data_IF_356692238654
#
_entry.id   IF_356692238654
#
_cell.length_a   1.000
_cell.length_b   1.000
_cell.length_c   1.000
_cell.angle_alpha   90.00
_cell.angle_beta   90.00
_cell.angle_gamma   90.00
#
_symmetry.space_group_name_H-M   'P 1'
#
loop_
_entity.id
_entity.type
_entity.pdbx_description
1 polymer ?
#
# COMPACT_ATOMS: atom_id res chain seq x y z
N UNK A 1 38.01 46.37 -17.18
CA UNK A 1 36.85 45.44 -17.64
C UNK A 1 36.18 44.96 -16.77
N UNK A 2 35.33 45.69 -16.08
CA UNK A 2 34.60 45.81 -16.47
C UNK A 2 33.55 44.63 -15.41
N UNK A 3 32.88 45.28 -13.91
CA UNK A 3 31.86 45.31 -13.56
C UNK A 3 31.33 44.20 -13.11
N UNK A 4 30.26 43.77 -12.45
CA UNK A 4 29.57 44.40 -11.31
C UNK A 4 28.62 43.89 -9.93
N UNK A 5 28.89 44.40 -8.92
CA UNK A 5 27.41 44.31 -8.06
C UNK A 5 27.64 42.84 -7.04
N UNK A 6 27.84 43.06 -5.98
CA UNK A 6 26.88 42.84 -5.39
C UNK A 6 25.58 43.73 -4.60
N UNK A 7 24.52 43.13 -4.12
CA UNK A 7 24.09 43.77 -3.21
C UNK A 7 23.39 42.89 -1.52
N UNK A 8 23.63 43.70 -0.62
CA UNK A 8 22.48 44.30 -0.21
C UNK A 8 21.60 42.78 0.82
N UNK A 9 21.31 42.67 1.86
CA UNK A 9 20.79 43.28 3.19
C UNK A 9 19.78 43.50 3.19
N UNK A 10 18.85 43.52 4.45
CA UNK A 10 18.09 43.91 4.76
C UNK A 10 16.53 43.18 4.15
N UNK A 11 15.59 43.04 5.01
CA UNK A 11 14.76 42.72 6.31
C UNK A 11 14.19 41.74 6.65
N UNK A 12 14.24 41.16 7.78
CA UNK A 12 12.91 40.87 8.76
C UNK A 12 11.72 40.28 8.56
N UNK A 13 11.42 39.30 9.39
CA UNK A 13 11.77 38.99 10.42
C UNK A 13 11.20 37.62 10.99
N UNK A 14 12.06 37.07 11.88
CA UNK A 14 11.43 35.99 12.98
C UNK A 14 10.51 36.34 13.94
N UNK A 15 9.59 35.64 14.43
CA UNK A 15 9.45 34.77 15.08
C UNK A 15 8.18 33.20 14.52
N UNK A 16 7.90 32.02 14.83
CA UNK A 16 7.87 31.59 16.79
C UNK A 16 7.95 30.30 15.89
N UNK A 17 9.19 29.17 16.52
CA UNK A 17 8.97 27.82 16.64
C UNK A 17 8.66 27.90 18.06
N UNK A 18 7.29 26.80 18.43
CA UNK A 18 7.44 26.18 19.40
C UNK A 18 8.14 24.43 19.11
N UNK A 19 9.38 24.42 19.51
CA UNK A 19 10.66 23.80 19.95
C UNK A 19 9.66 22.60 20.10
N UNK A 20 10.03 20.61 19.83
CA UNK A 20 10.11 19.63 20.33
C UNK A 20 10.09 18.46 19.19
N UNK A 21 11.63 18.48 19.63
CA UNK A 21 12.98 17.22 19.74
C UNK A 21 11.92 16.17 19.41
N UNK A 22 11.87 15.67 18.73
CA UNK A 22 13.36 14.17 18.37
C UNK A 22 13.24 13.79 16.87
N UNK A 23 14.44 13.42 16.45
CA UNK A 23 14.63 12.50 15.58
C UNK A 23 15.01 12.80 14.40
N UNK A 24 15.96 13.72 13.45
CA UNK A 24 16.29 13.41 12.47
C UNK A 24 17.80 12.18 12.42
N UNK A 25 17.32 11.57 13.72
CA UNK A 25 17.93 9.71 12.96
C UNK A 25 17.05 9.04 12.30
N UNK A 26 15.81 9.05 12.32
CA UNK A 26 14.78 8.40 11.92
C UNK A 26 14.99 8.13 10.72
N UNK A 27 14.88 9.88 10.29
CA UNK A 27 15.11 10.31 8.37
C UNK A 27 15.82 9.52 7.90
N UNK A 28 16.94 9.03 8.63
CA UNK A 28 18.13 8.73 7.49
C UNK A 28 18.01 7.24 7.76
N UNK A 29 17.70 6.49 8.19
CA UNK A 29 17.87 5.12 8.41
C UNK A 29 16.95 4.54 7.54
N UNK A 30 15.67 5.58 6.56
CA UNK A 30 14.48 5.45 6.20
C UNK A 30 15.67 5.69 4.56
N UNK A 31 15.98 6.96 4.51
CA UNK A 31 17.14 7.01 3.08
C UNK A 31 18.02 6.00 3.31
N UNK A 32 19.32 5.37 4.23
CA UNK A 32 19.86 5.02 3.87
C UNK A 32 19.44 3.43 3.40
N UNK A 33 18.11 2.92 3.70
CA UNK A 33 17.46 2.13 3.51
C UNK A 33 17.33 1.74 1.89
N UNK A 34 16.97 3.05 1.43
CA UNK A 34 16.83 3.09 0.13
C UNK A 34 18.13 3.34 -1.47
N UNK A 35 19.08 3.73 -0.65
CA UNK A 35 20.32 3.71 -1.41
C UNK A 35 21.21 1.70 -1.57
N UNK A 36 20.98 1.22 -0.38
CA UNK A 36 21.43 -0.27 -0.29
C UNK A 36 20.35 -1.52 -1.56
N UNK A 37 19.46 -0.63 -1.49
CA UNK A 37 18.50 -1.13 -2.75
C UNK A 37 19.28 -1.26 -3.92
N UNK A 38 19.96 0.00 -4.47
CA UNK A 38 20.03 0.01 -5.71
C UNK A 38 21.63 -1.04 -6.21
N UNK A 39 22.51 -1.73 -5.91
CA UNK A 39 23.51 -2.41 -6.03
C UNK A 39 22.75 -3.63 -7.18
N UNK A 40 21.42 -4.08 -6.83
CA UNK A 40 20.72 -5.19 -7.80
C UNK A 40 19.80 -4.81 -8.75
N UNK A 41 20.15 -3.76 -8.95
CA UNK A 41 18.91 -3.08 -10.18
C UNK A 41 19.16 -3.01 -11.44
N UNK A 42 19.86 -4.34 -12.11
CA UNK A 42 20.21 -4.34 -13.22
C UNK A 42 18.96 -5.20 -14.35
N UNK A 43 17.74 -5.48 -13.99
CA UNK A 43 16.17 -5.80 -14.27
C UNK A 43 14.88 -5.43 -14.01
N UNK A 44 14.93 -4.44 -12.82
CA UNK A 44 13.99 -4.07 -12.44
C UNK A 44 12.98 -3.25 -12.54
N UNK A 45 13.26 -1.96 -13.82
CA UNK A 45 12.54 -1.21 -14.44
C UNK A 45 11.40 -1.49 -15.71
N UNK A 46 11.80 -2.52 -16.11
CA UNK A 46 10.40 -2.73 -17.16
C UNK A 46 9.11 -3.47 -16.56
N UNK A 47 8.31 -2.09 -16.97
CA UNK A 47 7.04 -2.26 -16.23
C UNK A 47 6.09 -3.15 -15.60
N UNK A 48 5.93 -3.30 -14.43
CA UNK A 48 4.69 -4.09 -14.17
C UNK A 48 3.38 -4.19 -14.58
N UNK A 49 3.54 -5.28 -16.08
CA UNK A 49 1.91 -5.15 -16.43
C UNK A 49 0.82 -5.77 -15.37
N UNK A 50 -0.51 -5.05 -15.66
CA UNK A 50 -1.79 -5.31 -15.18
C UNK A 50 -2.63 -5.89 -15.85
N UNK A 51 -2.74 -7.23 -15.84
CA UNK A 51 -4.11 -8.02 -16.00
C UNK A 51 -5.32 -7.21 -16.53
N UNK A 52 -5.41 -6.97 -17.63
CA UNK A 52 -7.12 -6.17 -17.30
C UNK A 52 -7.96 -6.69 -16.59
N UNK A 53 -7.97 -8.38 -16.43
CA UNK A 53 -9.06 -9.15 -15.63
C UNK A 53 -8.70 -8.26 -13.89
N UNK A 54 -7.62 -7.83 -13.55
CA UNK A 54 -7.61 -7.59 -12.59
C UNK A 54 -8.73 -6.13 -12.29
N UNK A 55 -8.22 -4.96 -13.03
CA UNK A 55 -9.01 -3.97 -13.32
C UNK A 55 -10.61 -4.67 -13.15
N UNK A 56 -11.23 -5.62 -13.58
CA UNK A 56 -12.96 -5.88 -14.29
C UNK A 56 -13.19 -6.39 -13.07
N UNK A 57 -12.41 -7.18 -12.28
CA UNK A 57 -12.62 -8.30 -10.97
C UNK A 57 -12.90 -7.13 -9.53
N UNK A 58 -11.82 -6.31 -9.98
CA UNK A 58 -12.08 -4.83 -8.83
C UNK A 58 -13.16 -3.78 -9.20
N UNK A 59 -13.68 -3.24 -10.26
CA UNK A 59 -14.83 -2.52 -10.65
C UNK A 59 -15.44 -3.74 -10.15
N UNK A 60 -16.07 -4.59 -10.56
CA UNK A 60 -16.96 -5.86 -9.92
C UNK A 60 -17.34 -5.86 -8.68
N UNK A 61 -16.29 -5.42 -7.89
CA UNK A 61 -16.60 -5.31 -6.38
C UNK A 61 -16.58 -4.58 -6.20
N UNK A 62 -16.57 -3.21 -6.72
CA UNK A 62 -16.41 -2.12 -6.22
C UNK A 62 -18.30 -1.94 -6.21
N UNK A 63 -19.00 -2.20 -7.70
CA UNK A 63 -20.09 -1.24 -7.98
C UNK A 63 -20.85 -2.91 -7.96
N UNK A 64 -20.83 -3.73 -8.08
CA UNK A 64 -21.82 -4.75 -8.17
C UNK A 64 -21.79 -6.00 -6.13
N UNK A 65 -20.60 -5.41 -5.47
CA UNK A 65 -20.07 -6.16 -4.35
C UNK A 65 -20.79 -7.64 -4.44
N UNK A 66 -20.13 -8.11 -5.13
CA UNK A 66 -20.32 -9.52 -5.57
C UNK A 66 -18.79 -10.57 -5.09
N UNK A 67 -17.96 -9.89 -4.76
CA UNK A 67 -16.82 -10.28 -4.23
C UNK A 67 -16.32 -9.56 -2.82
N UNK A 68 -15.85 -10.30 -1.79
CA UNK A 68 -16.09 -9.39 -0.39
C UNK A 68 -14.27 -9.26 -0.11
N UNK A 69 -13.72 -9.98 -0.75
CA UNK A 69 -11.83 -10.34 -1.08
C UNK A 69 -11.51 -10.66 -2.45
N UNK A 70 -10.48 -9.78 -3.42
CA UNK A 70 -9.66 -10.38 -4.30
C UNK A 70 -8.68 -10.60 -4.14
N UNK A 71 -7.77 -11.22 -4.22
CA UNK A 71 -6.22 -11.34 -4.17
C UNK A 71 -5.62 -11.86 -5.10
N UNK A 72 -4.59 -10.81 -5.55
CA UNK A 72 -3.61 -10.70 -6.54
C UNK A 72 -2.38 -11.09 -6.18
N UNK A 73 -1.79 -11.77 -7.27
CA UNK A 73 -0.03 -11.79 -6.89
C UNK A 73 0.75 -11.60 -8.27
N UNK A 74 1.92 -10.97 -8.13
CA UNK A 74 2.92 -10.81 -9.23
C UNK A 74 3.69 -12.53 -9.55
N UNK A 75 3.39 -12.43 -11.07
CA UNK A 75 3.94 -13.59 -11.51
C UNK A 75 4.88 -12.93 -12.78
N UNK A 76 6.43 -13.49 -12.45
CA UNK A 76 6.85 -12.68 -13.13
C UNK A 76 7.23 -11.14 -13.40
N UNK A 77 6.27 -10.32 -14.16
CA UNK A 77 6.36 -9.02 -14.14
C UNK A 77 5.06 -8.53 -14.73
N UNK A 78 3.94 -9.31 -14.04
CA UNK A 78 2.59 -8.68 -14.31
C UNK A 78 1.64 -9.33 -13.42
N UNK A 79 0.94 -8.48 -12.98
CA UNK A 79 -0.04 -8.80 -11.94
C UNK A 79 -1.15 -9.15 -12.25
N UNK A 80 -1.16 -10.77 -11.17
CA UNK A 80 -2.95 -11.84 -12.08
C UNK A 80 -3.46 -11.75 -10.64
N UNK A 81 -4.53 -12.24 -11.37
CA UNK A 81 -5.91 -12.45 -10.26
C UNK A 81 -5.62 -13.99 -9.64
N UNK A 82 -5.35 -14.33 -8.62
CA UNK A 82 -5.40 -15.31 -7.58
C UNK A 82 -6.46 -16.36 -7.03
N UNK A 83 -7.34 -15.37 -5.91
CA UNK A 83 -8.24 -15.69 -5.80
C UNK A 83 -9.25 -14.73 -5.91
N UNK A 84 -10.66 -15.19 -5.91
CA UNK A 84 -11.80 -14.21 -5.61
C UNK A 84 -12.93 -14.46 -4.43
N UNK A 85 -13.09 -14.03 -3.59
CA UNK A 85 -13.75 -14.81 -2.28
C UNK A 85 -14.84 -14.08 -2.75
N UNK A 86 -15.98 -14.91 -2.29
CA UNK A 86 -17.32 -14.83 -2.38
C UNK A 86 -17.73 -13.79 -0.96
N UNK A 87 -19.05 -13.66 -1.41
CA UNK A 87 -19.98 -12.65 -0.20
C UNK A 87 -20.04 -13.65 0.79
N UNK A 88 -19.94 -14.94 0.85
CA UNK A 88 -20.13 -15.77 1.97
C UNK A 88 -19.25 -16.44 2.44
N UNK A 89 -17.60 -16.00 1.59
CA UNK A 89 -16.36 -16.32 2.72
C UNK A 89 -16.22 -14.99 3.94
N UNK A 90 -15.93 -15.70 4.80
CA UNK A 90 -15.56 -14.86 6.12
C UNK A 90 -14.26 -14.47 6.21
N UNK A 91 -14.42 -13.31 7.07
CA UNK A 91 -12.72 -12.81 7.06
C UNK A 91 -11.43 -14.07 7.69
N UNK A 92 -12.01 -14.98 8.06
CA UNK A 92 -11.28 -16.12 8.06
C UNK A 92 -10.73 -16.66 7.59
N UNK A 93 -11.75 -17.34 6.18
CA UNK A 93 -11.38 -17.47 5.25
C UNK A 93 -10.25 -16.86 4.42
N UNK A 94 -10.71 -15.50 4.60
CA UNK A 94 -9.43 -14.87 4.20
C UNK A 94 -8.40 -14.56 4.58
N UNK A 95 -8.13 -14.98 5.76
CA UNK A 95 -6.68 -14.81 6.40
C UNK A 95 -5.95 -15.79 5.95
N UNK A 96 -6.75 -17.36 6.22
CA UNK A 96 -6.60 -18.68 6.06
C UNK A 96 -5.69 -18.56 4.12
N UNK A 97 -6.15 -18.04 3.13
CA UNK A 97 -5.89 -18.03 1.54
C UNK A 97 -4.80 -17.23 1.75
N UNK A 98 -4.46 -16.42 2.66
CA UNK A 98 -3.17 -15.60 2.42
C UNK A 98 -1.65 -16.82 2.90
N UNK A 99 -0.72 -17.16 2.19
CA UNK A 99 0.85 -18.01 2.69
C UNK A 99 1.49 -16.73 3.43
N UNK A 100 1.99 -18.07 4.44
CA UNK A 100 2.88 -17.27 5.33
C UNK A 100 4.23 -17.18 4.91
N UNK A 101 4.56 -17.49 3.54
CA UNK A 101 6.11 -17.45 2.95
C UNK A 101 6.14 -16.92 1.56
N UNK A 102 4.98 -16.03 1.04
CA UNK A 102 5.05 -15.82 -0.15
C UNK A 102 4.16 -14.29 0.43
N UNK A 103 4.46 -13.10 -0.97
CA UNK A 103 3.89 -11.90 -1.02
C UNK A 103 2.67 -12.37 -1.96
N UNK A 104 1.41 -11.36 -1.35
CA UNK A 104 0.25 -11.47 -1.88
C UNK A 104 0.02 -9.33 -1.96
N UNK A 105 -1.18 -9.08 -2.55
CA UNK A 105 -1.99 -8.42 -3.05
C UNK A 105 -3.58 -8.37 -2.77
N UNK A 106 -4.13 -7.90 -1.80
CA UNK A 106 -5.43 -8.32 -1.67
C UNK A 106 -6.37 -6.47 -1.50
N UNK A 107 -7.83 -6.97 -1.73
CA UNK A 107 -8.55 -5.60 -2.18
C UNK A 107 -9.33 -6.33 -1.13
N UNK A 108 -10.09 -5.79 -0.06
CA UNK A 108 -11.10 -6.43 0.83
C UNK A 108 -11.87 -4.86 1.16
N UNK A 109 -13.29 -5.18 0.48
CA UNK A 109 -14.46 -4.39 0.50
C UNK A 109 -14.69 -4.32 2.40
N UNK A 110 -14.91 -3.70 3.12
CA UNK A 110 -15.42 -3.49 4.66
C UNK A 110 -16.50 -2.97 4.37
N UNK A 111 -17.65 -3.33 5.00
CA UNK A 111 -18.72 -3.11 5.62
C UNK A 111 -19.10 -2.48 6.69
N UNK A 112 -19.68 -1.84 7.16
CA UNK A 112 -19.32 -1.43 8.95
C UNK A 112 -21.21 -0.46 8.65
N UNK A 113 -21.76 -0.23 9.58
CA UNK A 113 -22.77 0.27 9.84
C UNK A 113 -22.50 1.54 11.40
N UNK A 114 -22.71 2.54 10.66
CA UNK A 114 -22.30 3.67 11.83
C UNK A 114 -23.80 3.76 12.44
N UNK A 115 -23.22 4.57 13.89
CA UNK A 115 -24.54 4.84 14.86
C UNK A 115 -25.99 5.10 14.15
N UNK A 116 -25.52 6.11 13.35
CA UNK A 116 -26.83 6.85 12.16
C UNK A 116 -27.81 5.62 11.71
N UNK A 117 -27.61 4.01 12.02
CA UNK A 117 -27.79 3.12 11.17
C UNK A 117 -27.84 3.14 9.59
N UNK A 118 -26.74 4.16 9.31
CA UNK A 118 -26.16 4.26 7.71
C UNK A 118 -25.19 3.06 7.06
N UNK A 119 -25.73 2.04 6.44
CA UNK A 119 -24.31 1.08 6.00
C UNK A 119 -23.69 1.77 5.13
N UNK A 120 -22.61 1.79 5.07
CA UNK A 120 -21.36 2.34 4.81
C UNK A 120 -20.09 1.20 4.60
N UNK A 121 -19.45 1.68 3.19
CA UNK A 121 -18.14 0.72 2.94
C UNK A 121 -16.95 1.07 3.02
N UNK A 122 -15.99 0.66 3.50
CA UNK A 122 -14.74 0.57 2.79
C UNK A 122 -13.88 -0.09 2.04
N UNK A 123 -13.04 0.36 0.82
CA UNK A 123 -12.08 -0.34 0.00
C UNK A 123 -11.02 -0.15 0.75
N UNK A 124 -10.69 -1.56 1.12
CA UNK A 124 -9.07 -1.68 2.06
C UNK A 124 -7.82 -2.27 0.81
N UNK A 125 -6.87 -1.73 0.92
CA UNK A 125 -6.12 -2.50 -0.26
C UNK A 125 -4.77 -2.72 0.73
N UNK A 126 -4.56 -4.18 0.81
CA UNK A 126 -3.47 -4.59 2.08
C UNK A 126 -2.13 -5.00 0.83
N UNK A 127 -1.09 -4.85 1.41
CA UNK A 127 0.19 -5.62 1.06
C UNK A 127 0.31 -6.10 1.95
N UNK A 128 0.41 -7.72 1.46
CA UNK A 128 0.41 -8.87 2.15
C UNK A 128 2.14 -9.19 2.17
N UNK A 129 2.99 -9.03 2.86
CA UNK A 129 4.47 -9.58 2.96
C UNK A 129 5.51 -10.03 4.09
N UNK A 130 4.84 -11.24 4.42
CA UNK A 130 5.70 -11.66 5.45
C UNK A 130 6.78 -11.71 5.40
N UNK A 131 7.52 -12.18 6.89
CA UNK A 131 8.59 -11.76 7.13
C UNK A 131 9.78 -12.71 6.56
N UNK A 132 9.21 -13.96 6.37
CA UNK A 132 9.47 -15.35 5.93
C UNK A 132 9.68 -15.47 4.67
N UNK A 133 9.27 -14.41 3.85
CA UNK A 133 9.52 -14.27 2.27
C UNK A 133 10.87 -13.53 1.70
N UNK A 134 10.64 -14.09 0.22
CA UNK A 134 12.44 -13.87 0.05
C UNK A 134 12.21 -12.61 -0.40
N UNK A 135 13.48 -12.08 0.04
CA UNK A 135 13.96 -10.29 0.24
C UNK A 135 13.59 -9.87 -1.51
N UNK A 136 13.86 -10.60 -2.46
CA UNK A 136 13.85 -10.13 -3.93
C UNK A 136 12.29 -10.13 -3.89
N UNK A 137 11.48 -10.84 -3.89
CA UNK A 137 10.10 -10.47 -3.55
C UNK A 137 9.24 -9.50 -2.85
N UNK A 138 9.76 -9.28 -1.69
CA UNK A 138 9.40 -8.08 -0.87
C UNK A 138 9.78 -7.16 -1.82
N UNK A 139 10.68 -6.64 -2.12
CA UNK A 139 11.49 -5.64 -3.11
C UNK A 139 10.54 -5.65 -4.32
N UNK A 140 10.02 -6.48 -4.92
CA UNK A 140 9.27 -6.44 -6.02
C UNK A 140 7.77 -5.79 -5.98
N UNK A 141 7.41 -6.18 -4.35
CA UNK A 141 5.83 -6.29 -4.28
C UNK A 141 5.98 -4.78 -4.10
N UNK A 142 7.15 -4.59 -2.89
CA UNK A 142 6.81 -3.20 -2.57
C UNK A 142 7.75 -2.04 -3.15
N UNK A 143 8.08 -2.08 -4.60
CA UNK A 143 8.25 -1.28 -5.89
C UNK A 143 7.12 -1.07 -6.79
N UNK A 144 6.19 -1.80 -6.68
CA UNK A 144 5.16 -2.50 -7.82
C UNK A 144 3.88 -1.99 -7.52
N UNK A 145 3.95 -1.68 -6.08
CA UNK A 145 2.25 -1.61 -5.10
C UNK A 145 2.26 -0.21 -5.47
N UNK A 146 3.20 1.12 -5.70
CA UNK A 146 2.28 1.88 -6.07
C UNK A 146 1.56 2.47 -7.53
N UNK A 147 2.13 1.75 -8.66
CA UNK A 147 1.67 1.41 -10.26
C UNK A 147 0.60 0.63 -9.60
N UNK A 148 0.15 -0.43 -9.43
CA UNK A 148 -0.56 -1.52 -9.30
C UNK A 148 -2.45 -1.01 -8.58
N UNK A 149 -2.12 -0.12 -7.43
CA UNK A 149 -2.28 0.73 -6.57
C UNK A 149 -3.24 1.82 -7.91
N UNK A 150 -2.36 2.46 -8.36
CA UNK A 150 -3.13 3.98 -9.38
C UNK A 150 -3.76 2.90 -10.61
N UNK A 151 -3.90 1.75 -10.89
CA UNK A 151 -4.77 1.27 -11.50
C UNK A 151 -6.34 0.73 -10.95
N UNK A 152 -6.38 0.43 -9.93
CA UNK A 152 -7.65 0.83 -8.71
C UNK A 152 -8.50 1.73 -8.34
N UNK A 153 -8.39 2.65 -9.25
CA UNK A 153 -9.09 3.84 -8.42
C UNK A 153 -10.54 3.18 -8.18
N UNK A 154 -10.40 4.03 -6.46
CA UNK A 154 -11.38 3.88 -5.16
C UNK A 154 -10.86 3.24 -4.34
N UNK A 155 -9.26 2.61 -4.09
CA UNK A 155 -9.12 2.68 -2.58
C UNK A 155 -9.22 3.69 -1.86
N UNK A 156 -9.92 3.42 -0.44
CA UNK A 156 -9.98 4.38 0.59
C UNK A 156 -8.59 3.77 1.33
N UNK A 157 -7.89 3.13 1.62
CA UNK A 157 -7.21 2.67 2.81
C UNK A 157 -6.12 1.60 2.41
N UNK A 158 -5.23 2.13 2.89
CA UNK A 158 -3.84 1.17 2.39
C UNK A 158 -3.52 0.64 3.77
N UNK A 159 -3.68 -0.56 3.91
CA UNK A 159 -3.03 -1.67 5.41
C UNK A 159 -1.73 -2.11 4.33
N UNK A 160 -0.11 -2.40 5.44
CA UNK A 160 0.64 -2.88 4.72
C UNK A 160 0.87 -3.87 6.10
N UNK A 161 0.30 -5.40 5.81
CA UNK A 161 0.98 -6.54 7.19
C UNK A 161 1.90 -7.47 6.75
N UNK A 162 2.45 -7.94 7.81
CA UNK A 162 3.56 -8.83 7.68
C UNK A 162 3.29 -10.01 8.28
N UNK A 163 2.31 -10.12 9.17
CA UNK A 163 1.37 -10.72 9.87
C UNK A 163 -0.26 -11.02 9.87
N UNK A 164 -1.02 -12.15 10.16
CA UNK A 164 -2.14 -11.84 9.63
C UNK A 164 -3.18 -11.21 11.00
N UNK A 165 -2.21 -11.32 12.39
CA UNK A 165 -2.52 -10.44 13.56
C UNK A 165 -2.78 -8.84 13.29
N UNK A 166 -1.85 -8.35 12.52
CA UNK A 166 -1.98 -6.92 12.18
C UNK A 166 -2.73 -6.57 11.37
N UNK A 167 -3.61 -7.48 10.86
CA UNK A 167 -4.89 -7.22 9.57
C UNK A 167 -6.13 -7.65 10.68
N UNK A 168 -6.03 -7.87 12.04
CA UNK A 168 -7.26 -8.11 13.04
C UNK A 168 -8.21 -7.00 12.10
N UNK A 169 -9.86 -7.95 12.25
CA UNK A 169 -10.84 -7.37 12.31
C UNK A 169 -10.74 -5.39 12.87
N UNK A 170 -10.31 -5.75 14.34
CA UNK A 170 -10.24 -4.51 15.04
C UNK A 170 -9.14 -3.29 14.52
N UNK A 171 -7.84 -3.64 13.77
CA UNK A 171 -7.49 -2.65 13.11
C UNK A 171 -7.90 -1.97 11.93
N UNK A 172 -8.98 -2.88 11.39
CA UNK A 172 -9.38 -2.65 9.83
C UNK A 172 -10.62 -1.79 10.40
N UNK A 173 -11.43 -2.46 11.48
CA UNK A 173 -12.33 -1.48 11.82
C UNK A 173 -11.60 0.10 12.38
N UNK A 174 -10.93 -0.13 13.04
CA UNK A 174 -9.79 1.01 13.64
C UNK A 174 -9.77 2.01 12.93
N UNK A 175 -9.14 1.76 11.21
CA UNK A 175 -9.12 2.40 10.17
C UNK A 175 -10.23 2.84 9.33
N UNK A 176 -10.93 2.25 9.20
CA UNK A 176 -12.36 2.45 8.84
C UNK A 176 -13.52 3.05 9.84
N UNK A 177 -13.46 3.71 10.84
CA UNK A 177 -14.08 4.82 11.57
C UNK A 177 -13.33 6.41 11.64
#
# INVERSE_FOLDING_TARGET
VHLSCLPNFKDLSSPIVPSLSFSSFFFLILQSCYSILEDTMANSASGMAVEDECKLKFLELKAKRNYRFIIFKIVGQEVVVEKLGSPEESYEDFTASLPADECRYAVFDFDFITDENCQKSKIFFIAWSPDTSKVRMKMVYASSKDRFKRELDGIQVELQATDPSEMSLDIIKGRAL
#
